data_IF_985397578857
#
_entry.id   IF_985397578857
#
_cell.length_a   1.000
_cell.length_b   1.000
_cell.length_c   1.000
_cell.angle_alpha   90.00
_cell.angle_beta   90.00
_cell.angle_gamma   90.00
#
_symmetry.space_group_name_H-M   'P 1'
#
loop_
_entity.id
_entity.type
_entity.pdbx_description
1 polymer ?
#
# COMPACT_ATOMS: atom_id res chain seq x y z
N UNK A 1 -27.09 -8.30 1.63
CA UNK A 1 -25.25 -7.76 2.13
C UNK A 1 -24.85 -8.73 0.51
N UNK A 2 -24.68 -10.15 1.11
CA UNK A 2 -23.74 -11.12 0.19
C UNK A 2 -23.79 -10.89 -1.05
N UNK A 3 -24.86 -11.03 -2.09
CA UNK A 3 -25.08 -10.63 -2.92
C UNK A 3 -24.93 -9.31 -3.68
N UNK A 4 -25.29 -8.36 -3.03
CA UNK A 4 -24.85 -7.51 -3.47
C UNK A 4 -23.37 -6.96 -3.35
N UNK A 5 -22.80 -7.04 -2.65
CA UNK A 5 -20.89 -7.03 -2.38
C UNK A 5 -20.39 -7.92 -3.61
N UNK A 6 -20.82 -9.02 -3.92
CA UNK A 6 -20.35 -10.06 -4.63
C UNK A 6 -20.07 -9.79 -6.05
N UNK A 7 -21.80 -9.45 -6.44
CA UNK A 7 -22.01 -8.50 -7.46
C UNK A 7 -21.51 -7.43 -7.72
N UNK A 8 -21.60 -6.55 -6.87
CA UNK A 8 -20.91 -5.34 -7.18
C UNK A 8 -19.01 -5.05 -7.17
N UNK A 9 -18.93 -6.04 -6.62
CA UNK A 9 -17.00 -5.34 -6.04
C UNK A 9 -16.35 -6.92 -6.64
N UNK A 10 -16.90 -7.93 -6.73
CA UNK A 10 -16.13 -9.40 -7.02
C UNK A 10 -15.85 -9.61 -5.23
N UNK A 11 -16.24 -9.53 -4.51
CA UNK A 11 -15.83 -9.75 -2.94
C UNK A 11 -16.19 -10.72 -2.22
N UNK A 12 -15.56 -11.81 -2.12
CA UNK A 12 -15.43 -13.14 -1.48
C UNK A 12 -16.55 -12.73 0.21
N UNK A 13 -17.50 -13.45 0.19
CA UNK A 13 -18.07 -13.54 1.62
C UNK A 13 -17.92 -15.13 2.41
N UNK A 14 -17.27 -15.10 3.41
CA UNK A 14 -17.53 -16.15 4.29
C UNK A 14 -17.56 -16.01 5.55
N UNK A 15 -18.46 -16.91 6.41
CA UNK A 15 -19.02 -17.31 7.78
C UNK A 15 -18.00 -18.14 8.21
N UNK A 16 -17.42 -17.01 9.44
CA UNK A 16 -16.60 -17.84 10.28
C UNK A 16 -16.37 -17.47 11.82
N UNK A 17 -16.31 -18.14 12.78
CA UNK A 17 -16.47 -18.56 13.91
C UNK A 17 -15.51 -17.37 14.72
N UNK A 18 -15.71 -16.39 14.92
CA UNK A 18 -14.71 -15.40 15.89
C UNK A 18 -14.25 -15.55 17.18
N UNK A 19 -15.11 -16.88 17.82
CA UNK A 19 -14.17 -17.40 19.17
C UNK A 19 -13.66 -18.29 18.75
N UNK A 20 -13.31 -18.94 17.96
CA UNK A 20 -12.04 -20.29 17.24
C UNK A 20 -10.89 -18.69 16.51
N UNK A 21 -10.58 -17.64 17.54
CA UNK A 21 -9.59 -17.00 16.95
C UNK A 21 -8.27 -17.71 16.07
N UNK A 22 -7.63 -18.40 16.67
CA UNK A 22 -6.41 -18.95 15.41
C UNK A 22 -6.84 -19.52 14.42
N UNK A 23 -7.93 -20.32 14.57
CA UNK A 23 -8.64 -20.90 13.22
C UNK A 23 -8.91 -19.42 12.18
N UNK A 24 -9.61 -18.93 12.50
CA UNK A 24 -10.49 -17.80 11.87
C UNK A 24 -8.90 -16.70 11.28
N UNK A 25 -8.02 -16.37 12.02
CA UNK A 25 -6.77 -16.02 12.09
C UNK A 25 -6.07 -16.40 10.48
N UNK A 26 -6.11 -18.05 10.51
CA UNK A 26 -5.40 -19.05 9.55
C UNK A 26 -6.15 -19.21 8.09
N UNK A 27 -7.72 -18.57 8.02
CA UNK A 27 -8.79 -18.23 7.20
C UNK A 27 -8.02 -17.23 6.18
N UNK A 28 -8.44 -16.14 7.13
CA UNK A 28 -7.78 -14.67 6.55
C UNK A 28 -6.46 -15.06 6.15
N UNK A 29 -5.64 -14.84 6.91
CA UNK A 29 -4.48 -15.36 6.14
C UNK A 29 -4.23 -15.84 5.06
N UNK A 30 -4.64 -16.69 4.70
CA UNK A 30 -4.79 -18.23 4.04
C UNK A 30 -5.23 -17.13 2.94
N UNK A 31 -6.21 -16.81 2.78
CA UNK A 31 -7.08 -15.59 1.14
C UNK A 31 -6.40 -14.41 1.60
N UNK A 32 -5.42 -13.75 2.26
CA UNK A 32 -4.42 -12.66 1.91
C UNK A 32 -3.15 -13.42 1.29
N UNK A 33 -2.48 -14.42 1.79
CA UNK A 33 -1.02 -15.01 1.04
C UNK A 33 -1.52 -15.18 -0.47
N UNK A 34 -2.64 -16.05 -0.34
CA UNK A 34 -2.99 -17.14 -1.77
C UNK A 34 -3.42 -15.54 -2.73
N UNK A 35 -4.06 -14.34 -2.30
CA UNK A 35 -4.08 -13.17 -3.26
C UNK A 35 -2.99 -12.10 -3.67
N UNK A 36 -2.14 -12.35 -2.56
CA UNK A 36 -0.92 -11.42 -2.55
C UNK A 36 0.49 -12.44 -3.40
N UNK A 37 0.13 -13.67 -3.72
CA UNK A 37 1.41 -14.57 -4.64
C UNK A 37 2.44 -14.72 -3.19
N UNK A 38 2.45 -14.65 -2.05
CA UNK A 38 2.62 -14.73 -0.91
C UNK A 38 3.56 -13.73 -0.59
N UNK A 39 3.53 -12.48 -0.81
CA UNK A 39 4.24 -11.41 -0.50
C UNK A 39 3.26 -11.05 0.80
N UNK A 40 1.97 -11.13 0.91
CA UNK A 40 1.72 -10.96 2.37
C UNK A 40 1.20 -11.69 3.45
N UNK A 41 1.90 -13.29 3.87
CA UNK A 41 1.40 -14.08 4.31
C UNK A 41 0.70 -14.32 5.58
N UNK A 42 0.71 -13.14 6.10
CA UNK A 42 0.15 -12.79 7.24
C UNK A 42 0.05 -11.26 7.78
N UNK A 43 -1.78 -11.13 7.88
CA UNK A 43 -2.18 -9.87 7.88
C UNK A 43 -2.78 -9.63 9.74
N UNK A 44 -3.25 -10.55 9.98
CA UNK A 44 -4.51 -10.54 11.15
C UNK A 44 -3.01 -11.90 12.37
N UNK A 45 -3.55 -11.28 13.67
CA UNK A 45 -3.19 -12.39 14.87
C UNK A 45 -4.14 -12.73 15.76
N UNK A 46 -4.10 -13.73 16.15
CA UNK A 46 -5.61 -13.79 17.40
C UNK A 46 -5.53 -13.03 18.54
N UNK A 47 -4.75 -11.92 18.56
CA UNK A 47 -5.23 -10.95 19.65
C UNK A 47 -6.05 -9.89 19.54
N UNK A 48 -6.05 -9.73 17.87
CA UNK A 48 -7.05 -8.84 17.26
C UNK A 48 -8.19 -9.82 17.12
N UNK A 49 -8.71 -10.64 17.20
CA UNK A 49 -9.62 -11.22 17.18
C UNK A 49 -10.76 -11.88 18.82
N UNK A 50 -12.02 -11.71 18.36
CA UNK A 50 -12.70 -12.27 19.84
C UNK A 50 -13.92 -12.65 19.52
N UNK A 51 -14.21 -13.00 20.73
CA UNK A 51 -15.61 -13.51 20.73
C UNK A 51 -16.98 -12.38 20.49
N UNK A 52 -16.63 -10.76 20.84
CA UNK A 52 -17.19 -10.24 20.20
C UNK A 52 -17.40 -9.70 19.06
N UNK A 53 -15.88 -9.78 18.20
CA UNK A 53 -15.89 -9.16 16.63
C UNK A 53 -16.76 -10.19 15.89
N UNK A 54 -17.04 -8.90 14.89
CA UNK A 54 -18.77 -9.42 14.70
C UNK A 54 -18.78 -9.06 12.87
N UNK A 55 -17.29 -8.11 12.45
CA UNK A 55 -17.16 -8.60 11.06
C UNK A 55 -15.66 -8.34 10.64
N UNK A 56 -15.14 -9.07 9.97
CA UNK A 56 -13.85 -8.58 9.53
C UNK A 56 -13.45 -8.13 8.47
N UNK A 57 -13.35 -7.11 7.75
CA UNK A 57 -12.74 -6.48 6.10
C UNK A 57 -11.53 -7.03 6.06
N UNK A 58 -11.52 -7.60 4.92
CA UNK A 58 -10.10 -7.53 4.17
C UNK A 58 -9.79 -7.08 2.82
N UNK A 59 -8.82 -6.15 2.56
CA UNK A 59 -8.64 -6.24 1.06
C UNK A 59 -7.16 -6.22 0.96
N UNK A 60 -6.86 -6.90 -0.42
CA UNK A 60 -5.32 -7.06 -0.79
C UNK A 60 -5.19 -6.36 -2.28
N UNK A 61 -3.68 -5.90 -2.27
CA UNK A 61 -4.11 -5.42 -3.58
C UNK A 61 -2.30 -6.13 -3.98
N UNK A 62 -2.52 -6.49 -5.44
CA UNK A 62 -1.61 -7.26 -5.88
C UNK A 62 -1.06 -6.79 -7.25
N UNK A 63 0.19 -6.25 -7.20
CA UNK A 63 0.99 -5.24 -8.48
C UNK A 63 2.29 -6.26 -8.84
N UNK A 64 2.52 -6.91 -9.88
CA UNK A 64 3.56 -7.17 -10.81
C UNK A 64 3.90 -6.66 -12.21
N UNK A 65 4.59 -6.29 -12.43
CA UNK A 65 5.56 -5.91 -13.83
C UNK A 65 6.36 -5.93 -13.78
N UNK A 66 7.07 -6.73 -15.19
CA UNK A 66 8.50 -6.61 -15.57
C UNK A 66 8.81 -4.80 -16.25
N UNK A 67 9.61 -4.36 -16.30
CA UNK A 67 10.18 -3.32 -16.94
C UNK A 67 9.54 -3.51 -18.40
N UNK A 68 9.55 -2.65 -19.11
CA UNK A 68 9.38 -2.14 -20.39
C UNK A 68 10.97 -2.47 -21.21
N UNK A 69 11.73 -1.15 -20.61
CA UNK A 69 13.19 -1.53 -21.24
C UNK A 69 13.92 -2.20 -20.15
N UNK A 70 15.56 -1.70 -20.36
CA UNK A 70 16.30 -2.58 -19.88
C UNK A 70 16.17 -2.60 -18.31
N UNK A 71 16.70 -3.80 -17.53
CA UNK A 71 16.59 -3.83 -15.78
C UNK A 71 17.11 -2.72 -15.25
N UNK A 72 17.07 -2.82 -14.41
CA UNK A 72 17.58 -1.70 -12.96
C UNK A 72 18.73 -2.68 -12.84
N UNK A 73 20.41 -1.84 -12.95
CA UNK A 73 21.65 -2.05 -12.43
C UNK A 73 21.86 -1.89 -11.20
N UNK A 74 21.71 -2.81 -10.23
CA UNK A 74 21.72 -2.44 -9.02
C UNK A 74 23.64 -3.09 -8.43
N UNK A 75 23.61 -1.89 -7.63
CA UNK A 75 25.18 -2.07 -7.00
C UNK A 75 25.45 -3.56 -6.32
N UNK A 76 26.63 -3.47 -6.41
CA UNK A 76 27.80 -4.78 -5.81
C UNK A 76 27.55 -4.29 -4.18
N UNK A 77 28.33 -2.98 -4.56
CA UNK A 77 28.39 -2.30 -2.80
C UNK A 77 27.16 -1.96 -2.37
N UNK A 78 26.96 -1.49 -0.73
CA UNK A 78 25.96 -0.67 0.02
C UNK A 78 26.72 0.70 0.17
N UNK A 79 26.01 1.73 -0.02
CA UNK A 79 25.82 3.17 -0.28
C UNK A 79 25.04 3.42 1.49
N UNK A 80 25.60 4.78 1.82
CA UNK A 80 25.16 5.16 2.86
C UNK A 80 23.70 5.84 2.48
N UNK A 81 22.56 5.57 3.47
CA UNK A 81 21.02 6.36 3.07
C UNK A 81 20.38 6.28 4.22
N UNK A 82 19.61 8.22 4.48
CA UNK A 82 19.23 8.50 5.64
C UNK A 82 20.52 8.79 6.78
N UNK A 83 19.83 8.13 7.62
CA UNK A 83 20.48 8.39 9.06
C UNK A 83 21.12 7.51 9.27
N UNK A 84 22.44 6.67 8.66
CA UNK A 84 23.33 5.58 8.53
C UNK A 84 22.74 4.04 8.57
N UNK A 85 21.78 4.43 7.72
CA UNK A 85 21.21 3.02 7.24
C UNK A 85 22.20 2.79 5.58
N UNK A 86 22.85 1.68 5.23
CA UNK A 86 23.27 1.35 4.27
C UNK A 86 22.21 0.42 3.56
N UNK A 87 22.30 0.60 2.15
CA UNK A 87 21.57 -0.13 1.23
C UNK A 87 22.02 0.26 -0.45
N UNK A 88 21.92 -1.17 -0.78
CA UNK A 88 22.18 -0.96 -2.27
C UNK A 88 21.53 -0.55 -3.03
N UNK A 89 21.99 0.36 -4.05
CA UNK A 89 21.26 1.29 -4.86
C UNK A 89 20.92 0.75 -6.45
N UNK A 90 20.26 1.37 -6.35
CA UNK A 90 19.60 0.64 -8.27
C UNK A 90 19.80 2.04 -9.20
N UNK A 91 20.24 2.29 -10.08
CA UNK A 91 20.77 2.62 -11.36
C UNK A 91 20.16 2.20 -12.40
N UNK A 92 19.38 3.09 -13.39
CA UNK A 92 18.90 3.13 -14.68
C UNK A 92 19.17 4.56 -15.72
N UNK A 93 18.67 4.82 -17.11
CA UNK A 93 18.22 5.26 -17.60
C UNK A 93 16.56 5.53 -17.60
N UNK A 94 16.49 6.93 -17.34
CA UNK A 94 14.95 6.97 -17.03
C UNK A 94 14.10 7.68 -18.52
N UNK A 95 13.31 7.63 -18.41
CA UNK A 95 12.01 7.90 -19.86
C UNK A 95 11.65 8.92 -20.23
N UNK A 96 11.18 9.56 -18.62
CA UNK A 96 10.51 11.40 -18.82
C UNK A 96 11.58 11.82 -17.89
N UNK A 97 11.72 13.32 -17.35
CA UNK A 97 11.91 13.93 -16.36
C UNK A 97 10.64 15.13 -16.49
N UNK A 98 10.38 15.33 -15.18
CA UNK A 98 9.63 16.40 -14.81
C UNK A 98 10.43 17.30 -13.58
N UNK A 99 9.97 18.67 -13.52
CA UNK A 99 10.35 19.62 -12.68
C UNK A 99 9.37 20.77 -12.36
N UNK A 100 9.67 21.29 -11.06
CA UNK A 100 8.65 22.51 -10.60
C UNK A 100 9.87 23.00 -9.37
N UNK A 101 9.28 23.76 -8.83
CA UNK A 101 9.79 24.38 -7.79
C UNK A 101 10.25 23.63 -6.64
N UNK A 102 9.31 22.66 -6.45
CA UNK A 102 9.26 21.53 -5.72
C UNK A 102 9.80 20.65 -5.15
N UNK A 103 9.81 19.74 -6.51
CA UNK A 103 10.06 18.56 -6.70
C UNK A 103 10.76 18.16 -8.01
N UNK A 104 11.76 17.63 -8.13
CA UNK A 104 12.07 16.87 -9.33
C UNK A 104 11.48 15.38 -9.53
N UNK A 105 10.91 14.55 -10.80
CA UNK A 105 10.67 13.64 -11.03
C UNK A 105 11.27 12.57 -11.98
N UNK A 106 11.41 11.18 -12.21
CA UNK A 106 11.53 10.99 -13.32
C UNK A 106 10.00 9.84 -13.77
N UNK A 107 10.07 9.44 -14.42
CA UNK A 107 9.34 7.98 -14.86
C UNK A 107 10.04 6.86 -15.10
N UNK A 108 9.49 5.52 -15.28
CA UNK A 108 9.71 4.59 -16.30
C UNK A 108 8.35 3.79 -16.59
N UNK A 109 8.59 2.77 -17.62
CA UNK A 109 7.53 2.48 -17.83
C UNK A 109 7.50 0.97 -17.67
N UNK A 110 6.34 0.27 -16.48
CA UNK A 110 6.38 -1.55 -17.03
C UNK A 110 5.73 -2.14 -18.56
N UNK A 111 6.22 -3.04 -18.63
CA UNK A 111 5.39 -3.93 -19.32
C UNK A 111 4.01 -4.11 -20.10
N UNK A 112 3.57 -3.49 -18.84
CA UNK A 112 2.28 -3.86 -18.91
C UNK A 112 1.17 -2.08 -19.07
N UNK A 113 2.18 -1.86 -19.45
CA UNK A 113 1.78 0.00 -19.51
C UNK A 113 1.55 1.40 -18.49
N UNK A 114 1.10 0.68 -17.33
CA UNK A 114 1.82 1.38 -16.27
C UNK A 114 2.58 2.09 -16.03
N UNK A 115 3.36 3.07 -15.08
CA UNK A 115 4.78 3.75 -14.84
C UNK A 115 4.49 3.57 -13.03
N UNK A 116 5.83 3.56 -13.13
CA UNK A 116 6.80 3.54 -12.22
C UNK A 116 7.17 5.56 -11.59
N UNK A 117 6.79 5.94 -10.73
CA UNK A 117 7.38 7.46 -11.29
C UNK A 117 8.22 7.66 -9.58
N UNK A 118 9.40 8.22 -9.97
CA UNK A 118 10.33 8.38 -8.50
C UNK A 118 10.10 9.98 -8.47
N UNK A 119 10.09 10.38 -7.21
CA UNK A 119 9.82 11.94 -6.99
C UNK A 119 11.20 12.03 -5.72
N UNK A 120 11.87 13.50 -6.09
CA UNK A 120 12.64 13.84 -4.92
C UNK A 120 12.22 15.31 -4.84
N UNK A 121 12.17 15.64 -3.41
CA UNK A 121 11.86 16.90 -3.22
C UNK A 121 13.02 18.13 -3.82
N UNK A 122 12.83 19.33 -3.90
CA UNK A 122 13.79 19.88 -3.56
C UNK A 122 14.40 20.24 -2.27
N UNK A 123 13.89 20.17 -1.11
CA UNK A 123 14.09 20.44 0.26
C UNK A 123 13.98 19.62 1.02
N UNK A 124 15.20 19.18 1.53
CA UNK A 124 15.18 18.00 2.44
C UNK A 124 14.58 18.01 3.83
N UNK A 125 13.77 19.23 4.05
CA UNK A 125 12.97 19.57 5.26
C UNK A 125 11.89 18.62 5.57
N UNK A 126 10.88 18.77 6.24
CA UNK A 126 9.66 18.36 6.69
C UNK A 126 8.77 18.82 5.57
N UNK A 127 8.40 17.71 4.73
CA UNK A 127 7.40 18.23 3.62
C UNK A 127 5.99 17.41 3.56
N UNK A 128 4.68 17.83 3.23
CA UNK A 128 3.55 16.55 3.13
C UNK A 128 3.80 16.46 1.59
N UNK A 129 3.00 15.41 0.80
CA UNK A 129 2.67 15.19 -0.42
C UNK A 129 2.17 16.31 -1.14
N UNK A 130 1.06 16.85 -0.51
CA UNK A 130 0.47 18.34 -0.81
C UNK A 130 1.33 18.94 -1.58
N UNK A 131 2.73 19.57 -0.46
CA UNK A 131 4.04 20.46 -0.53
C UNK A 131 3.69 20.12 -1.99
N UNK A 132 4.11 19.16 -2.62
CA UNK A 132 5.13 19.08 -3.37
C UNK A 132 4.57 18.98 -5.05
N UNK A 133 2.85 19.10 -4.67
CA UNK A 133 2.37 19.41 -6.19
C UNK A 133 2.48 18.66 -6.98
N UNK A 134 2.48 17.55 -6.71
CA UNK A 134 2.47 16.00 -7.70
C UNK A 134 1.61 16.16 -8.60
N UNK A 135 0.55 16.75 -8.72
CA UNK A 135 -0.38 17.00 -10.06
C UNK A 135 -0.20 17.60 -10.75
N UNK A 136 0.82 18.71 -10.33
CA UNK A 136 1.17 19.76 -11.43
C UNK A 136 2.66 19.34 -11.86
N UNK A 137 3.46 18.85 -11.20
CA UNK A 137 4.38 17.65 -11.36
C UNK A 137 4.44 17.29 -12.74
N UNK A 138 3.50 16.18 -12.77
CA UNK A 138 3.27 14.93 -13.66
C UNK A 138 2.60 15.82 -14.89
N UNK A 139 2.15 17.21 -15.10
CA UNK A 139 1.34 17.73 -16.03
C UNK A 139 2.00 18.37 -16.24
N UNK A 140 3.63 18.92 -16.28
CA UNK A 140 4.81 19.68 -16.58
C UNK A 140 4.94 19.11 -17.82
N UNK A 141 5.57 19.27 -18.70
CA UNK A 141 6.03 18.61 -20.63
C UNK A 141 7.36 18.31 -20.01
N UNK A 142 7.55 16.93 -20.02
CA UNK A 142 8.36 16.31 -19.79
C UNK A 142 9.84 16.70 -20.74
N UNK A 143 10.91 17.07 -19.90
CA UNK A 143 12.08 17.10 -20.75
C UNK A 143 12.52 15.62 -21.08
N UNK A 144 12.86 15.62 -22.70
CA UNK A 144 13.70 13.78 -22.78
C UNK A 144 15.11 14.23 -23.01
N UNK A 145 15.29 14.03 -22.03
CA UNK A 145 17.12 14.21 -21.43
C UNK A 145 17.58 12.49 -21.53
N UNK A 146 18.64 11.99 -21.10
CA UNK A 146 18.88 11.00 -21.07
C UNK A 146 19.32 11.10 -19.90
N UNK A 147 18.56 10.86 -18.57
CA UNK A 147 18.07 11.17 -17.45
C UNK A 147 19.22 9.79 -16.93
N UNK A 148 19.92 10.07 -15.67
CA UNK A 148 20.43 8.90 -15.19
C UNK A 148 19.69 9.03 -13.36
N UNK A 149 18.95 7.88 -13.41
CA UNK A 149 18.03 7.61 -12.10
C UNK A 149 18.98 6.96 -11.28
N UNK A 150 19.34 7.12 -10.11
CA UNK A 150 19.73 6.28 -8.51
C UNK A 150 18.48 6.39 -7.60
N UNK A 151 18.32 5.55 -7.05
CA UNK A 151 17.48 5.08 -5.73
C UNK A 151 18.18 3.74 -5.20
N UNK A 152 17.69 3.76 -3.62
CA UNK A 152 17.83 2.79 -3.03
C UNK A 152 17.18 1.70 -3.51
N UNK A 153 17.61 0.35 -3.36
CA UNK A 153 16.72 -0.72 -3.62
C UNK A 153 15.48 -0.64 -2.47
N UNK A 154 14.16 -0.74 -3.10
CA UNK A 154 13.32 -1.16 -2.44
C UNK A 154 12.93 -2.99 -2.14
N UNK A 155 13.09 -2.39 -0.87
CA UNK A 155 12.30 -4.09 -0.50
C UNK A 155 11.94 -3.85 1.14
N UNK A 156 10.49 -3.28 1.60
CA UNK A 156 10.50 -3.16 2.79
C UNK A 156 8.60 -3.41 3.41
N UNK A 157 8.82 -3.49 4.39
CA UNK A 157 7.08 -3.74 4.98
C UNK A 157 6.76 -2.85 6.23
N UNK A 158 5.12 -2.40 5.61
CA UNK A 158 4.65 -1.50 6.46
C UNK A 158 3.46 -2.33 6.83
N UNK A 159 3.39 -1.60 8.34
CA UNK A 159 1.71 -1.60 8.96
C UNK A 159 1.57 -0.77 9.18
N UNK A 160 0.10 -0.42 9.14
CA UNK A 160 -0.15 0.93 9.94
C UNK A 160 -2.17 0.20 10.37
N UNK A 161 -2.06 1.11 11.50
CA UNK A 161 -3.46 0.93 12.25
C UNK A 161 -3.97 2.12 11.75
N UNK A 162 -5.33 2.31 11.10
CA UNK A 162 -5.62 3.01 10.58
C UNK A 162 -6.77 4.18 11.26
N UNK A 163 -7.30 3.75 12.20
CA UNK A 163 -8.38 4.52 13.08
C UNK A 163 -8.47 5.94 12.93
N UNK A 164 -7.43 5.89 14.35
CA UNK A 164 -6.86 7.79 14.52
C UNK A 164 -7.33 8.53 12.77
N UNK A 165 -6.48 8.18 11.68
CA UNK A 165 -6.20 8.93 10.46
C UNK A 165 -8.12 8.51 10.12
N UNK A 166 -9.09 8.10 9.67
CA UNK A 166 -9.85 7.45 9.58
C UNK A 166 -10.99 8.08 10.11
N UNK A 167 -10.91 8.56 11.74
CA UNK A 167 -11.44 8.84 12.65
C UNK A 167 -11.34 10.68 12.44
N UNK A 168 -10.14 11.30 12.15
CA UNK A 168 -10.18 12.46 11.72
C UNK A 168 -10.46 13.21 10.59
N UNK A 169 -10.61 11.93 9.96
CA UNK A 169 -11.54 12.84 8.31
C UNK A 169 -12.96 11.91 7.67
N UNK A 170 -13.39 12.31 9.46
CA UNK A 170 -15.23 11.65 9.89
C UNK A 170 -15.30 10.56 9.81
N UNK A 171 -14.86 9.85 10.37
CA UNK A 171 -15.10 8.49 9.93
C UNK A 171 -15.59 8.03 11.13
N UNK A 172 -15.44 8.36 12.65
CA UNK A 172 -15.60 8.10 13.85
C UNK A 172 -16.44 7.33 14.42
N UNK A 173 -18.13 7.36 13.18
CA UNK A 173 -18.91 6.92 14.14
C UNK A 173 -19.01 5.38 13.84
N UNK A 174 -18.31 4.71 12.11
CA UNK A 174 -18.40 3.88 12.46
C UNK A 174 -17.20 2.44 13.78
N UNK A 175 -16.45 2.70 14.47
CA UNK A 175 -15.60 2.97 15.68
C UNK A 175 -16.58 2.58 17.16
N UNK A 176 -17.46 3.69 16.70
CA UNK A 176 -18.50 3.72 18.07
C UNK A 176 -19.70 2.72 18.63
N UNK A 177 -20.36 2.75 19.49
CA UNK A 177 -21.29 1.79 20.33
C UNK A 177 -22.58 2.68 18.86
N UNK A 178 -22.67 3.49 18.70
CA UNK A 178 -23.76 4.28 17.64
C UNK A 178 -23.48 3.85 15.86
N UNK A 179 -22.81 3.25 15.73
CA UNK A 179 -22.49 2.46 14.10
C UNK A 179 -24.16 1.51 13.82
N UNK A 180 -24.30 2.48 12.47
CA UNK A 180 -25.02 0.94 11.83
C UNK A 180 -24.48 -0.16 11.17
N UNK A 181 -24.67 -0.93 11.58
CA UNK A 181 -24.28 -2.19 10.77
C UNK A 181 -25.57 -2.93 10.28
N UNK A 182 -26.47 -2.69 10.80
CA UNK A 182 -27.81 -3.43 10.63
C UNK A 182 -28.43 -4.08 9.29
N UNK A 183 -27.93 -3.54 7.87
CA UNK A 183 -28.03 -4.57 6.85
C UNK A 183 -26.92 -5.58 6.77
N UNK A 184 -26.01 -5.76 7.50
CA UNK A 184 -25.26 -6.93 7.67
C UNK A 184 -24.95 -7.96 8.52
N UNK A 185 -25.53 -7.06 10.04
CA UNK A 185 -25.68 -8.21 10.85
C UNK A 185 -26.55 -7.87 11.44
N UNK A 186 -27.32 -9.29 12.17
CA UNK A 186 -28.94 -9.26 13.27
C UNK A 186 -28.26 -8.52 14.28
N UNK A 187 -26.86 -8.45 15.14
CA UNK A 187 -26.30 -7.98 16.07
C UNK A 187 -25.75 -6.57 16.02
N UNK A 188 -25.38 -5.67 16.80
CA UNK A 188 -25.05 -4.29 17.03
C UNK A 188 -23.37 -4.54 16.95
N UNK A 189 -22.80 -4.27 16.21
CA UNK A 189 -21.64 -4.56 15.68
C UNK A 189 -20.60 -3.13 15.23
N UNK A 190 -19.86 -2.58 16.05
CA UNK A 190 -18.84 -1.38 15.47
C UNK A 190 -17.50 -2.13 15.07
N UNK A 191 -16.27 -1.26 13.86
CA UNK A 191 -15.62 -1.82 13.59
C UNK A 191 -14.84 -1.50 14.65
N UNK A 192 -14.08 -2.27 15.29
CA UNK A 192 -12.26 -2.39 16.13
C UNK A 192 -11.47 -1.67 15.53
N UNK A 193 -10.91 -2.60 14.60
CA UNK A 193 -9.53 -2.21 13.92
C UNK A 193 -9.91 -2.35 12.32
N UNK A 194 -9.04 -1.43 12.07
CA UNK A 194 -8.61 -1.21 10.68
C UNK A 194 -7.30 -0.95 10.20
N UNK A 195 -6.53 -2.52 9.78
CA UNK A 195 -5.38 -2.58 9.48
C UNK A 195 -4.68 -2.84 8.02
N UNK A 196 -3.58 -1.91 7.53
CA UNK A 196 -3.35 -1.76 6.12
C UNK A 196 -1.65 -2.57 6.13
N UNK A 197 -1.84 -3.64 5.50
CA UNK A 197 -0.45 -3.91 5.47
C UNK A 197 0.33 -3.69 3.58
N UNK A 198 1.59 -3.69 3.79
CA UNK A 198 2.31 -2.99 2.50
C UNK A 198 3.22 -3.85 2.51
N UNK A 199 3.52 -4.77 1.36
CA UNK A 199 5.19 -5.51 0.98
C UNK A 199 5.41 -4.26 -0.73
N UNK A 200 6.32 -4.10 -0.55
CA UNK A 200 6.86 -3.20 -1.36
C UNK A 200 8.33 -3.58 -1.62
N UNK A 201 8.43 -4.74 -3.14
CA UNK A 201 10.13 -5.23 -3.80
C UNK A 201 10.00 -4.43 -5.09
N UNK A 202 10.99 -3.69 -5.24
CA UNK A 202 10.92 -3.13 -6.54
C UNK A 202 12.30 -3.66 -6.69
N UNK A 203 13.33 -4.33 -8.16
CA UNK A 203 14.36 -4.76 -8.57
C UNK A 203 14.68 -4.13 -10.00
#
# INVERSE_FOLDING_TARGET
FKNSVTNGFGAEVENVDFSAAEKTCGIINSWCDKNTEGLIPKIITPDLINDTTGLCLTNSLYFESGWSGEPWNVSDTEEKFGNNEKTKYMTCAGDRYYENDKATAFDREYANGLSFVGILPVDEGDFTLEDLDIGGLLKSQPEYNEVQCKMPKLDFETTAILNDILSSLGLDNIFSSNADFSGIADKNVNVDTILQKTKLELD
#
